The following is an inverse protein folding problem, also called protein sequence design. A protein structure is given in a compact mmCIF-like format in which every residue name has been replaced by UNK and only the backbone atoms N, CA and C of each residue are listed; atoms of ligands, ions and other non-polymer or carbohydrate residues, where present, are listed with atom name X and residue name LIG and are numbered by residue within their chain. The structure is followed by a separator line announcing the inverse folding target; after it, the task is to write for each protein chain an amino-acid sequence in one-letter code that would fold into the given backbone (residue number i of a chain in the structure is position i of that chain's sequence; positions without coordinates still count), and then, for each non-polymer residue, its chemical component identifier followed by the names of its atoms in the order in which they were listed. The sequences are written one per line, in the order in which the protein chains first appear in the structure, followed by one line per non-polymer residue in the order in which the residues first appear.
data_IF_095478561791
#
_entry.id   IF_095478561791
#
_cell.length_a   1.000
_cell.length_b   1.000
_cell.length_c   1.000
_cell.angle_alpha   90.00
_cell.angle_beta   90.00
_cell.angle_gamma   90.00
#
_symmetry.space_group_name_H-M   'P 1'
#
loop_
_entity.id
_entity.type
_entity.pdbx_description
1 polymer ?
#
# COMPACT_ATOMS: atom_id res chain seq x y z
N UNK A 1 -18.02 -38.89 18.22
CA UNK A 1 -17.26 -38.64 17.27
C UNK A 1 -17.08 -38.11 16.15
N UNK A 2 -17.30 -38.02 14.84
CA UNK A 2 -17.05 -38.12 13.51
C UNK A 2 -15.57 -38.53 13.26
N UNK A 3 -15.72 -39.78 12.65
CA UNK A 3 -13.82 -39.59 12.18
C UNK A 3 -13.42 -38.81 11.26
N UNK A 4 -12.17 -38.64 11.20
CA UNK A 4 -11.49 -37.90 10.76
C UNK A 4 -11.15 -38.68 9.44
N UNK A 5 -11.99 -38.56 8.08
CA UNK A 5 -11.15 -38.91 7.02
C UNK A 5 -10.05 -38.68 6.65
N UNK A 6 -9.64 -39.82 5.52
CA UNK A 6 -8.15 -39.86 5.48
C UNK A 6 -7.73 -38.42 4.35
N UNK A 7 -9.16 -37.63 3.62
CA UNK A 7 -9.14 -36.79 2.70
C UNK A 7 -9.01 -35.47 3.51
N UNK A 8 -8.77 -35.58 4.87
CA UNK A 8 -8.63 -34.44 5.78
C UNK A 8 -7.27 -34.53 6.11
N UNK A 9 -6.29 -35.36 5.95
CA UNK A 9 -5.38 -35.72 6.58
C UNK A 9 -3.99 -34.83 5.32
N UNK A 10 -3.70 -34.05 5.85
CA UNK A 10 -2.03 -33.50 4.94
C UNK A 10 -1.20 -34.24 5.24
N UNK A 11 -0.28 -34.14 3.51
CA UNK A 11 1.18 -34.99 3.74
C UNK A 11 2.35 -34.13 3.94
N UNK A 12 3.00 -34.85 4.66
CA UNK A 12 4.33 -33.91 5.31
C UNK A 12 5.33 -34.84 5.43
N UNK A 13 6.68 -34.65 4.31
CA UNK A 13 7.51 -35.09 4.15
C UNK A 13 8.77 -35.30 5.52
N UNK A 14 8.73 -34.47 6.14
CA UNK A 14 9.82 -34.39 7.29
C UNK A 14 9.27 -33.21 8.24
N UNK A 15 8.95 -34.15 9.71
CA UNK A 15 8.45 -33.51 10.81
C UNK A 15 9.59 -33.83 11.79
N UNK A 16 10.14 -32.47 12.57
CA UNK A 16 10.82 -32.14 13.43
C UNK A 16 10.50 -31.58 14.19
N UNK A 17 10.72 -32.11 15.25
CA UNK A 17 10.65 -30.75 16.98
C UNK A 17 12.23 -30.26 16.99
N UNK A 18 12.01 -29.10 17.24
CA UNK A 18 13.11 -28.24 17.44
C UNK A 18 13.01 -27.39 18.43
N UNK A 19 14.22 -27.77 19.35
CA UNK A 19 14.40 -26.59 20.47
C UNK A 19 15.14 -25.57 20.31
N UNK A 20 14.76 -24.15 20.64
CA UNK A 20 15.08 -23.01 20.64
C UNK A 20 14.45 -22.01 22.51
N UNK A 21 15.93 -21.48 22.41
CA UNK A 21 15.86 -20.75 23.62
C UNK A 21 14.64 -21.55 24.79
N UNK A 22 14.73 -22.72 25.14
CA UNK A 22 13.91 -23.63 26.08
C UNK A 22 12.41 -23.67 25.64
N UNK A 23 11.88 -23.11 24.11
CA UNK A 23 10.62 -23.50 23.77
C UNK A 23 10.79 -24.48 22.90
N UNK A 24 9.93 -25.32 22.63
CA UNK A 24 9.84 -26.44 21.15
C UNK A 24 8.85 -26.36 20.43
N UNK A 25 9.48 -25.84 19.16
CA UNK A 25 8.68 -25.71 18.16
C UNK A 25 8.97 -27.13 17.09
N UNK A 26 7.65 -27.17 16.33
CA UNK A 26 7.65 -28.02 15.35
C UNK A 26 7.54 -27.37 13.85
N UNK A 27 8.68 -28.38 13.20
CA UNK A 27 9.02 -27.44 11.99
C UNK A 27 8.75 -28.82 11.10
N UNK A 28 7.56 -28.55 10.12
CA UNK A 28 6.90 -29.47 9.27
C UNK A 28 7.75 -29.17 7.78
N UNK A 29 8.33 -29.43 6.89
CA UNK A 29 8.81 -29.72 5.52
C UNK A 29 7.53 -30.16 4.91
N UNK A 30 6.41 -29.78 4.68
CA UNK A 30 5.41 -30.38 3.19
C UNK A 30 5.70 -29.65 2.14
N UNK A 31 5.18 -30.13 0.95
CA UNK A 31 5.77 -29.72 -0.18
C UNK A 31 5.39 -28.39 -1.24
N UNK A 32 6.28 -28.36 -2.19
CA UNK A 32 6.92 -27.10 -2.89
C UNK A 32 6.26 -25.64 -2.76
N UNK A 33 5.10 -25.58 -2.23
CA UNK A 33 4.09 -24.10 -2.60
C UNK A 33 4.06 -23.48 -1.52
N UNK A 34 4.53 -23.89 -0.35
CA UNK A 34 4.19 -23.47 0.62
C UNK A 34 5.12 -22.91 1.72
N UNK A 35 5.76 -22.21 1.77
CA UNK A 35 7.13 -21.23 2.12
C UNK A 35 6.48 -20.90 3.72
N UNK A 36 6.20 -21.37 4.81
CA UNK A 36 5.55 -20.51 5.81
C UNK A 36 6.95 -20.28 6.64
N UNK A 37 6.87 -18.72 6.78
CA UNK A 37 8.03 -17.96 7.42
C UNK A 37 7.43 -18.47 9.05
N UNK A 38 8.30 -19.18 9.92
CA UNK A 38 8.35 -19.15 11.23
C UNK A 38 7.90 -18.09 12.05
N UNK A 39 6.21 -18.09 12.45
CA UNK A 39 5.98 -16.84 13.64
C UNK A 39 6.69 -16.81 15.13
N UNK A 40 7.46 -16.60 15.31
CA UNK A 40 7.87 -16.52 16.94
C UNK A 40 7.23 -15.75 18.06
N UNK A 41 6.19 -16.33 18.36
CA UNK A 41 5.21 -15.97 19.18
C UNK A 41 6.19 -15.52 20.29
N UNK A 42 6.30 -14.13 20.17
CA UNK A 42 6.94 -13.44 21.71
C UNK A 42 6.42 -12.15 21.79
N UNK A 43 5.56 -11.78 23.12
CA UNK A 43 4.80 -10.86 23.34
C UNK A 43 5.34 -9.31 23.47
N UNK A 44 6.80 -9.26 22.93
CA UNK A 44 7.29 -7.66 22.28
C UNK A 44 6.56 -7.34 21.10
N UNK A 45 6.41 -5.65 21.21
CA UNK A 45 5.76 -5.03 20.28
C UNK A 45 6.71 -4.86 19.31
N UNK A 46 8.13 -5.20 19.52
CA UNK A 46 8.97 -5.19 18.39
C UNK A 46 9.11 -6.44 17.59
N UNK A 47 8.77 -7.37 18.06
CA UNK A 47 7.96 -8.75 17.06
C UNK A 47 7.12 -8.70 16.09
N UNK A 48 5.91 -8.02 16.65
CA UNK A 48 5.19 -7.71 16.11
C UNK A 48 5.10 -6.55 15.14
N UNK A 49 5.87 -5.38 15.10
CA UNK A 49 6.35 -4.74 14.11
C UNK A 49 7.03 -5.36 12.89
N UNK A 50 8.26 -6.55 13.29
CA UNK A 50 9.24 -7.12 12.15
C UNK A 50 8.06 -7.71 11.13
N UNK A 51 7.05 -8.35 12.13
CA UNK A 51 6.13 -9.51 11.06
C UNK A 51 5.32 -8.68 9.98
N UNK A 52 4.79 -7.32 10.55
CA UNK A 52 3.96 -6.56 10.08
C UNK A 52 4.78 -6.01 8.85
N UNK A 53 6.19 -5.43 9.22
CA UNK A 53 7.22 -4.94 8.20
C UNK A 53 7.40 -6.27 6.88
N UNK A 54 7.71 -7.47 7.23
CA UNK A 54 7.96 -8.62 6.36
C UNK A 54 6.62 -8.57 5.64
N UNK A 55 5.45 -9.08 6.08
CA UNK A 55 4.46 -9.08 5.74
C UNK A 55 4.10 -7.80 4.59
N UNK A 56 4.17 -6.32 4.60
CA UNK A 56 3.93 -5.43 3.85
C UNK A 56 5.14 -5.59 2.86
N UNK A 57 6.35 -6.14 2.80
CA UNK A 57 7.14 -6.34 2.07
C UNK A 57 7.14 -7.40 0.61
N UNK A 58 6.72 -8.43 1.51
CA UNK A 58 6.32 -10.05 0.80
C UNK A 58 5.07 -8.92 -0.08
N UNK A 59 3.60 -8.61 -0.09
CA UNK A 59 2.95 -7.85 -0.69
C UNK A 59 3.10 -6.93 -1.34
N UNK A 60 4.03 -6.27 -1.43
CA UNK A 60 4.47 -5.39 -1.88
C UNK A 60 5.26 -6.06 -3.25
N UNK A 61 6.09 -6.55 -3.22
CA UNK A 61 6.46 -7.44 -4.31
C UNK A 61 5.79 -7.86 -5.04
N UNK A 62 4.83 -9.32 -4.38
CA UNK A 62 3.28 -9.57 -5.32
C UNK A 62 2.79 -8.61 -6.04
N UNK A 63 2.77 -7.11 -5.73
CA UNK A 63 1.53 -5.95 -5.98
C UNK A 63 2.49 -5.63 -7.41
N UNK A 64 3.65 -5.52 -6.78
CA UNK A 64 4.66 -5.19 -8.43
C UNK A 64 4.82 -6.44 -9.41
N UNK A 65 4.89 -7.46 -9.45
CA UNK A 65 4.50 -8.62 -10.08
C UNK A 65 3.24 -8.76 -10.91
N UNK A 66 2.39 -8.37 -10.13
CA UNK A 66 0.94 -8.04 -10.78
C UNK A 66 0.84 -7.08 -11.47
N UNK A 67 1.28 -5.78 -11.57
CA UNK A 67 1.33 -4.72 -12.36
C UNK A 67 2.55 -3.96 -12.26
N UNK A 68 2.75 -3.83 -13.59
CA UNK A 68 3.82 -3.18 -13.90
C UNK A 68 3.88 -1.53 -13.97
N UNK A 69 3.07 -1.06 -13.89
CA UNK A 69 3.19 0.57 -13.56
C UNK A 69 3.05 0.74 -11.85
N UNK A 70 3.80 2.05 -11.77
CA UNK A 70 4.10 2.37 -10.45
C UNK A 70 3.89 3.60 -10.32
N UNK A 71 3.25 4.66 -9.73
CA UNK A 71 2.80 5.81 -9.27
C UNK A 71 3.42 6.59 -8.78
N UNK A 72 3.95 8.31 -8.86
CA UNK A 72 4.29 8.65 -7.67
C UNK A 72 3.59 9.12 -6.23
N UNK A 73 4.27 8.89 -5.33
CA UNK A 73 3.43 9.13 -4.22
C UNK A 73 3.61 10.53 -3.90
N UNK A 74 3.29 10.84 -2.24
CA UNK A 74 3.24 12.45 -1.87
C UNK A 74 1.96 13.37 -2.17
N UNK A 75 1.16 12.87 -2.89
CA UNK A 75 0.50 14.02 -3.52
C UNK A 75 0.73 14.40 -4.87
N UNK A 76 1.57 13.91 -5.79
CA UNK A 76 1.80 14.49 -6.89
C UNK A 76 0.55 13.71 -7.79
N UNK A 77 0.54 12.39 -7.62
CA UNK A 77 -0.69 12.08 -8.49
C UNK A 77 -2.23 12.43 -8.25
N UNK A 78 -2.27 12.62 -7.17
CA UNK A 78 -3.57 13.89 -7.08
C UNK A 78 -3.89 14.69 -7.46
N UNK A 79 -2.50 15.76 -7.55
CA UNK A 79 -2.69 17.10 -8.23
C UNK A 79 -2.68 16.92 -9.74
N UNK A 80 -2.02 15.98 -10.17
CA UNK A 80 -2.14 15.63 -11.63
C UNK A 80 -3.56 15.01 -12.06
N UNK A 81 -4.44 14.53 -11.27
CA UNK A 81 -6.19 14.20 -11.44
C UNK A 81 -6.50 15.40 -10.72
N UNK A 82 -6.49 16.17 -10.40
CA UNK A 82 -7.08 17.76 -10.30
C UNK A 82 -7.19 18.52 -11.00
N UNK A 83 -6.12 19.00 -11.93
CA UNK A 83 -5.62 19.62 -13.22
C UNK A 83 -6.75 18.91 -13.81
N UNK A 84 -6.12 17.40 -13.96
CA UNK A 84 -7.07 17.07 -15.51
C UNK A 84 -8.57 16.89 -15.46
N UNK A 85 -8.97 16.92 -14.16
CA UNK A 85 -10.46 17.27 -13.90
C UNK A 85 -11.08 18.70 -13.62
N UNK A 86 -9.74 19.84 -13.67
CA UNK A 86 -10.37 20.94 -13.50
C UNK A 86 -10.66 21.38 -15.09
N UNK A 87 -9.73 20.89 -15.68
CA UNK A 87 -9.91 20.85 -17.70
C UNK A 87 -11.15 20.30 -18.05
N UNK A 88 -11.22 19.06 -17.24
CA UNK A 88 -12.58 18.39 -17.67
C UNK A 88 -13.72 19.06 -17.60
N UNK A 89 -13.46 19.27 -16.05
CA UNK A 89 -14.95 20.56 -15.85
C UNK A 89 -15.15 21.60 -17.00
N UNK A 90 -14.66 22.51 -17.53
CA UNK A 90 -14.69 23.15 -18.27
C UNK A 90 -15.05 22.64 -19.69
N UNK A 91 -14.84 21.49 -20.04
CA UNK A 91 -15.36 21.23 -21.19
C UNK A 91 -17.24 20.70 -20.87
N UNK A 92 -17.63 20.73 -19.80
CA UNK A 92 -18.92 20.21 -19.39
C UNK A 92 -19.98 21.26 -18.97
N UNK A 93 -20.97 21.67 -20.07
CA UNK A 93 -22.01 22.74 -19.62
C UNK A 93 -22.72 22.63 -18.51
N UNK A 94 -23.17 23.08 -17.63
CA UNK A 94 -24.20 23.47 -16.59
C UNK A 94 -23.72 22.83 -15.15
N UNK A 95 -24.85 22.53 -14.15
CA UNK A 95 -24.59 22.66 -12.79
C UNK A 95 -23.64 21.12 -12.46
N UNK A 96 -23.25 19.95 -13.44
CA UNK A 96 -22.34 19.04 -13.42
C UNK A 96 -20.96 19.29 -13.20
N UNK A 97 -20.19 20.98 -13.86
CA UNK A 97 -19.06 21.86 -13.88
C UNK A 97 -18.75 22.03 -12.33
N UNK A 98 -19.51 22.51 -11.65
CA UNK A 98 -19.75 22.75 -10.56
C UNK A 98 -19.08 21.66 -9.26
N UNK A 99 -19.78 20.47 -9.90
CA UNK A 99 -19.72 19.20 -9.18
C UNK A 99 -18.28 19.00 -8.93
N UNK A 100 -17.76 18.61 -10.12
CA UNK A 100 -16.57 18.13 -11.26
C UNK A 100 -15.40 18.84 -10.32
N UNK A 101 -15.51 20.48 -10.12
CA UNK A 101 -14.63 21.21 -9.64
C UNK A 101 -14.08 21.16 -8.18
N UNK A 102 -15.29 20.93 -7.16
CA UNK A 102 -15.37 20.99 -6.16
C UNK A 102 -15.04 19.51 -5.78
N UNK A 103 -14.95 17.74 -6.43
CA UNK A 103 -14.57 17.05 -6.09
C UNK A 103 -12.88 17.04 -6.75
N UNK A 104 -12.16 18.15 -7.56
CA UNK A 104 -11.22 18.34 -7.86
C UNK A 104 -10.55 18.86 -6.82
N UNK A 105 -11.25 20.26 -6.43
CA UNK A 105 -10.41 20.65 -5.09
C UNK A 105 -10.27 19.75 -3.67
N UNK A 106 -11.34 18.84 -3.32
CA UNK A 106 -11.36 17.60 -2.44
C UNK A 106 -9.98 17.10 -2.70
N UNK A 107 -9.33 16.59 -3.62
CA UNK A 107 -8.36 15.84 -4.00
C UNK A 107 -7.00 16.48 -3.24
N UNK A 108 -6.78 18.16 -3.53
CA UNK A 108 -5.55 18.77 -3.23
C UNK A 108 -5.72 18.39 -1.27
N UNK A 109 -6.90 18.18 -0.72
CA UNK A 109 -6.72 17.84 0.60
C UNK A 109 -5.87 17.33 1.40
N UNK A 110 -5.87 15.90 0.82
CA UNK A 110 -4.43 15.02 0.94
C UNK A 110 -3.28 15.54 1.10
N UNK A 111 -2.91 16.08 -0.12
CA UNK A 111 -1.19 17.05 0.14
C UNK A 111 -1.19 18.47 1.21
N UNK A 112 -2.60 18.60 0.98
CA UNK A 112 -2.77 19.80 2.29
C UNK A 112 -2.24 19.15 3.80
N UNK A 113 -3.13 18.16 3.93
CA UNK A 113 -2.54 17.16 5.33
C UNK A 113 -1.55 16.85 5.43
N UNK A 114 -0.82 16.32 4.59
CA UNK A 114 0.56 16.07 4.23
C UNK A 114 1.37 17.35 5.12
N UNK A 115 1.20 18.78 3.98
CA UNK A 115 2.07 19.85 4.16
C UNK A 115 1.82 19.72 5.91
N UNK A 116 0.20 20.13 6.61
CA UNK A 116 0.05 20.23 7.61
C UNK A 116 0.94 19.65 8.96
N UNK A 117 0.93 17.82 8.28
CA UNK A 117 1.39 16.82 9.34
C UNK A 117 3.05 17.36 9.72
N UNK A 118 3.22 17.66 8.72
CA UNK A 118 4.77 17.96 8.57
C UNK A 118 5.35 19.39 8.98
N UNK A 119 4.26 20.14 9.29
CA UNK A 119 4.89 21.63 10.31
C UNK A 119 5.06 22.61 8.93
N UNK A 120 4.92 22.64 7.17
CA UNK A 120 5.26 23.02 6.85
C UNK A 120 3.79 23.66 6.65
N UNK A 121 3.68 25.32 6.02
CA UNK A 121 2.65 26.37 5.43
C UNK A 121 1.84 25.78 4.46
N UNK A 122 1.06 24.54 4.32
CA UNK A 122 0.30 24.12 3.21
C UNK A 122 -0.33 24.78 1.54
N UNK A 123 -0.52 26.07 2.31
CA UNK A 123 -0.75 27.17 0.84
C UNK A 123 0.61 27.43 0.00
N UNK A 124 1.85 27.60 0.86
CA UNK A 124 2.67 28.16 -0.02
C UNK A 124 3.33 26.50 -0.93
N UNK A 125 3.33 25.46 -0.45
CA UNK A 125 3.16 24.35 -0.90
C UNK A 125 2.30 23.58 -1.73
N UNK A 126 1.49 23.92 -1.68
CA UNK A 126 0.39 23.44 -2.47
C UNK A 126 0.48 24.43 -3.95
N UNK A 127 0.81 26.04 -3.83
CA UNK A 127 0.84 26.71 -5.06
C UNK A 127 1.91 26.28 -5.88
N UNK A 128 3.42 25.96 -5.02
CA UNK A 128 4.41 24.91 -5.74
C UNK A 128 3.85 23.95 -6.06
N UNK A 129 3.49 23.06 -5.71
CA UNK A 129 2.86 21.55 -6.22
C UNK A 129 2.09 22.20 -7.66
N UNK A 130 1.02 23.09 -7.60
CA UNK A 130 0.21 23.65 -8.94
C UNK A 130 1.47 23.75 -10.01
N UNK A 131 2.02 24.74 -9.57
CA UNK A 131 3.06 25.58 -10.49
C UNK A 131 3.94 24.51 -11.29
N UNK A 132 4.72 23.50 -10.55
CA UNK A 132 5.19 21.76 -11.12
C UNK A 132 4.46 21.13 -11.98
N UNK A 133 3.30 21.13 -11.43
CA UNK A 133 2.19 20.30 -12.31
C UNK A 133 1.48 21.24 -13.08
N UNK A 134 1.38 22.45 -13.51
CA UNK A 134 0.80 23.38 -14.13
C UNK A 134 2.32 23.16 -15.56
N UNK A 135 3.68 23.47 -15.38
CA UNK A 135 4.94 23.28 -16.02
C UNK A 135 5.40 22.27 -16.46
N UNK A 136 5.04 20.89 -15.76
CA UNK A 136 5.27 19.47 -16.68
C UNK A 136 4.30 19.06 -17.62
N UNK A 137 3.41 20.13 -17.76
CA UNK A 137 2.75 19.98 -19.13
C UNK A 137 3.00 20.61 -20.55
N UNK A 138 3.94 21.87 -20.21
CA UNK A 138 4.35 22.68 -20.87
C UNK A 138 6.12 22.30 -21.29
N UNK A 139 6.65 21.12 -20.38
CA UNK A 139 8.24 20.56 -20.89
C UNK A 139 8.37 18.91 -19.83
N UNK A 140 7.85 18.10 -21.29
CA UNK A 140 8.76 16.55 -21.24
C UNK A 140 8.88 16.93 -22.48
N UNK A 141 9.84 17.50 -23.26
CA UNK A 141 10.99 16.58 -23.54
C UNK A 141 12.16 16.51 -22.50
#
# INVERSE_FOLDING_TARGET
MKALSGDVLGHCQVFKEARFGGKRYNSSRAAPRLRLAPSYSMSNLWSRQCMQSLHNAIVFVRRTIENDSVVAGGGDMKMELCKYLQDYSRTIPGKQQLLIGAYAKALEITPCQLCHNAGFHATNILNMLWAWHTQRACGME
#
